data_IF_597633950789
#
_entry.id   IF_597633950789
#
_cell.length_a   1.000
_cell.length_b   1.000
_cell.length_c   1.000
_cell.angle_alpha   90.00
_cell.angle_beta   90.00
_cell.angle_gamma   90.00
#
_symmetry.space_group_name_H-M   'P 1'
#
loop_
_entity.id
_entity.type
_entity.pdbx_description
1 polymer ?
#
# COMPACT_ATOMS: atom_id res chain seq x y z
N UNK A 1 -15.56 -10.87 -10.10
CA UNK A 1 -13.88 -10.96 -10.41
C UNK A 1 -13.21 -12.23 -9.42
N UNK A 2 -14.07 -13.02 -8.37
CA UNK A 2 -13.63 -13.98 -7.49
C UNK A 2 -13.93 -14.84 -8.35
N UNK A 3 -14.82 -15.70 -9.24
CA UNK A 3 -15.00 -16.75 -9.48
C UNK A 3 -14.25 -18.06 -9.96
N UNK A 4 -13.78 -18.37 -8.87
CA UNK A 4 -12.24 -19.49 -9.23
C UNK A 4 -13.02 -20.41 -9.95
N UNK A 5 -14.08 -21.06 -9.36
CA UNK A 5 -14.53 -22.29 -10.03
C UNK A 5 -15.22 -21.91 -12.26
N UNK A 6 -15.55 -20.75 -12.46
CA UNK A 6 -15.95 -20.45 -13.93
C UNK A 6 -14.59 -20.24 -14.23
N UNK A 7 -13.85 -19.66 -13.32
CA UNK A 7 -12.56 -19.71 -14.26
C UNK A 7 -11.45 -20.70 -14.66
N UNK A 8 -12.07 -21.64 -13.29
CA UNK A 8 -11.09 -22.97 -13.84
C UNK A 8 -12.07 -23.97 -14.77
N UNK A 9 -13.09 -23.76 -14.60
CA UNK A 9 -13.94 -24.25 -15.83
C UNK A 9 -13.48 -23.80 -17.58
N UNK A 10 -13.45 -22.88 -17.30
CA UNK A 10 -12.71 -22.15 -19.04
C UNK A 10 -11.67 -22.62 -19.01
N UNK A 11 -10.37 -22.59 -18.28
CA UNK A 11 -9.75 -23.47 -18.51
C UNK A 11 -9.16 -24.73 -18.78
N UNK A 12 -10.18 -25.53 -18.25
CA UNK A 12 -10.23 -26.82 -18.50
C UNK A 12 -11.25 -27.41 -19.42
N UNK A 13 -12.01 -26.53 -19.97
CA UNK A 13 -12.83 -26.88 -20.92
C UNK A 13 -11.75 -26.14 -22.49
N UNK A 14 -10.66 -25.61 -22.47
CA UNK A 14 -10.38 -25.24 -23.38
C UNK A 14 -10.66 -23.68 -23.79
N UNK A 15 -11.77 -23.47 -23.41
CA UNK A 15 -12.62 -22.13 -23.78
C UNK A 15 -11.79 -21.26 -23.63
N UNK A 16 -10.86 -20.45 -23.94
CA UNK A 16 -9.82 -19.63 -23.82
C UNK A 16 -10.69 -18.18 -24.42
N UNK A 17 -11.24 -16.89 -23.83
CA UNK A 17 -11.28 -15.64 -24.23
C UNK A 17 -10.00 -15.51 -24.78
N UNK A 18 -10.32 -14.32 -25.61
CA UNK A 18 -9.86 -13.66 -26.96
C UNK A 18 -8.84 -12.55 -26.33
N UNK A 19 -9.17 -11.97 -25.04
CA UNK A 19 -8.60 -11.58 -24.27
C UNK A 19 -9.10 -11.22 -22.62
N UNK A 20 -8.13 -11.31 -21.45
CA UNK A 20 -8.35 -12.10 -20.37
C UNK A 20 -7.70 -11.37 -19.20
N UNK A 21 -8.05 -10.93 -18.24
CA UNK A 21 -8.22 -11.06 -16.64
C UNK A 21 -8.50 -11.60 -15.73
N UNK A 22 -7.72 -12.57 -15.30
CA UNK A 22 -7.98 -13.70 -14.72
C UNK A 22 -7.59 -14.15 -13.10
N UNK A 23 -7.57 -13.20 -12.13
CA UNK A 23 -7.13 -13.25 -10.84
C UNK A 23 -7.47 -14.48 -9.66
N UNK A 24 -8.60 -14.96 -10.72
CA UNK A 24 -9.14 -16.44 -9.72
C UNK A 24 -8.95 -17.91 -10.88
N UNK A 25 -7.80 -17.51 -11.65
CA UNK A 25 -7.85 -18.40 -12.51
C UNK A 25 -6.62 -19.84 -11.85
N UNK A 26 -6.99 -20.81 -12.04
CA UNK A 26 -6.13 -22.50 -11.54
C UNK A 26 -4.88 -22.50 -12.57
N UNK A 27 -4.13 -21.55 -12.64
CA UNK A 27 -2.77 -21.54 -13.81
C UNK A 27 -2.21 -20.01 -13.95
N UNK A 28 -1.22 -19.84 -13.99
CA UNK A 28 -0.30 -19.19 -13.82
C UNK A 28 0.01 -18.55 -15.32
N UNK A 29 0.36 -16.83 -15.18
CA UNK A 29 0.59 -16.97 -17.10
C UNK A 29 1.59 -18.00 -18.03
N UNK A 30 2.56 -18.12 -16.93
CA UNK A 30 3.41 -18.68 -17.96
C UNK A 30 3.38 -20.13 -17.83
N UNK A 31 2.39 -20.59 -17.34
CA UNK A 31 1.98 -21.80 -17.60
C UNK A 31 1.06 -21.89 -18.69
N UNK A 32 -0.13 -21.22 -18.36
CA UNK A 32 -1.02 -20.85 -19.55
C UNK A 32 -0.50 -20.84 -20.95
N UNK A 33 0.85 -20.63 -21.00
CA UNK A 33 1.30 -20.16 -22.39
C UNK A 33 1.88 -21.71 -22.68
N UNK A 34 2.64 -22.28 -22.22
CA UNK A 34 3.37 -23.44 -21.56
C UNK A 34 2.53 -24.51 -22.22
N UNK A 35 1.17 -24.99 -21.58
CA UNK A 35 0.22 -25.34 -22.39
C UNK A 35 -0.69 -25.36 -23.05
N UNK A 36 -0.31 -24.28 -24.52
CA UNK A 36 -0.91 -23.64 -25.44
C UNK A 36 -2.26 -23.17 -25.26
N UNK A 37 -2.60 -22.48 -24.09
CA UNK A 37 -3.72 -21.96 -24.15
C UNK A 37 -3.79 -20.34 -24.17
N UNK A 38 -2.19 -19.87 -24.18
CA UNK A 38 -1.83 -18.18 -24.49
C UNK A 38 -1.41 -18.14 -25.69
N UNK A 39 -1.27 -16.88 -26.15
CA UNK A 39 0.13 -16.85 -26.98
C UNK A 39 0.71 -15.65 -26.33
N UNK A 40 2.07 -15.51 -26.95
CA UNK A 40 2.45 -14.10 -26.53
C UNK A 40 2.58 -13.24 -27.15
N UNK A 41 2.51 -11.90 -26.73
CA UNK A 41 2.71 -10.63 -27.38
C UNK A 41 3.85 -9.91 -28.15
N UNK A 42 4.49 -9.68 -29.25
CA UNK A 42 5.85 -9.33 -30.06
C UNK A 42 5.96 -7.72 -29.33
N UNK A 43 7.02 -7.54 -28.90
CA UNK A 43 7.29 -5.85 -28.39
C UNK A 43 7.32 -5.05 -29.00
N UNK A 44 7.22 -5.26 -30.82
CA UNK A 44 6.81 -4.43 -31.80
C UNK A 44 5.38 -4.18 -31.92
N UNK A 45 4.57 -5.04 -31.41
CA UNK A 45 3.00 -4.94 -31.15
C UNK A 45 2.63 -3.60 -30.49
N UNK A 46 3.62 -3.62 -29.23
CA UNK A 46 3.28 -2.71 -28.01
C UNK A 46 3.85 -1.35 -28.69
N UNK A 47 5.13 -1.02 -29.19
CA UNK A 47 5.13 0.03 -30.10
C UNK A 47 4.33 0.41 -31.17
N UNK A 48 3.86 -0.36 -31.79
CA UNK A 48 2.87 0.00 -32.93
C UNK A 48 1.47 0.12 -32.59
N UNK A 49 1.15 -0.66 -32.11
CA UNK A 49 -0.20 -0.89 -31.83
C UNK A 49 -0.81 -0.34 -30.27
N UNK A 50 -0.27 -0.13 -29.17
CA UNK A 50 -0.32 0.39 -27.86
C UNK A 50 0.59 0.98 -27.36
N UNK A 51 1.20 2.17 -28.55
CA UNK A 51 2.57 2.86 -27.91
C UNK A 51 2.46 4.01 -26.60
N UNK A 52 1.03 3.86 -25.93
CA UNK A 52 1.12 4.01 -24.74
C UNK A 52 1.14 3.37 -23.48
N UNK A 53 1.22 2.31 -23.70
CA UNK A 53 1.98 1.46 -23.08
C UNK A 53 3.18 0.97 -23.17
N UNK A 54 3.84 1.24 -24.42
CA UNK A 54 5.34 0.90 -24.85
C UNK A 54 5.74 2.50 -24.15
N UNK A 55 5.43 3.70 -24.18
CA UNK A 55 6.03 4.55 -23.31
C UNK A 55 5.95 4.72 -21.85
N UNK A 56 5.26 3.86 -21.44
CA UNK A 56 5.81 3.19 -20.01
C UNK A 56 6.86 2.92 -19.61
N UNK A 57 6.49 1.91 -20.17
CA UNK A 57 8.18 1.06 -20.49
C UNK A 57 9.06 1.15 -20.84
N UNK A 58 9.52 2.48 -21.32
CA UNK A 58 10.36 2.82 -21.94
C UNK A 58 10.92 4.56 -20.66
N UNK A 59 9.87 4.57 -19.79
CA UNK A 59 9.51 5.72 -19.19
C UNK A 59 10.45 4.74 -17.57
N UNK A 60 10.18 3.82 -17.45
CA UNK A 60 10.82 2.67 -16.49
C UNK A 60 11.57 1.38 -17.15
N UNK A 61 12.65 2.12 -18.14
CA UNK A 61 13.00 0.72 -18.63
C UNK A 61 13.25 -1.27 -17.76
N UNK A 62 12.67 -1.42 -16.72
CA UNK A 62 13.10 -2.05 -15.78
C UNK A 62 11.57 -3.26 -16.59
N UNK A 63 10.56 -2.26 -16.45
CA UNK A 63 9.69 -2.70 -17.11
C UNK A 63 9.45 -3.92 -18.24
N UNK A 64 10.63 -4.03 -19.45
CA UNK A 64 10.32 -4.96 -20.65
C UNK A 64 11.21 -6.22 -19.90
N UNK A 65 11.54 -6.37 -18.64
CA UNK A 65 11.64 -7.52 -17.87
C UNK A 65 10.60 -8.59 -17.42
N UNK A 66 9.25 -7.74 -17.22
CA UNK A 66 8.32 -8.86 -16.91
C UNK A 66 7.54 -8.71 -17.96
N UNK A 67 7.10 -10.36 -17.01
CA UNK A 67 6.16 -11.02 -18.19
C UNK A 67 6.63 -11.36 -19.28
N UNK A 68 8.18 -11.42 -19.43
CA UNK A 68 8.74 -12.03 -20.55
C UNK A 68 8.31 -13.50 -21.05
N UNK A 69 8.20 -13.93 -22.18
CA UNK A 69 8.25 -15.36 -22.36
C UNK A 69 9.51 -16.16 -22.26
N UNK A 70 9.55 -17.19 -21.45
CA UNK A 70 11.02 -18.08 -21.07
C UNK A 70 11.61 -18.37 -22.46
N UNK A 71 13.14 -17.86 -22.36
CA UNK A 71 14.23 -18.02 -23.21
C UNK A 71 13.50 -16.92 -24.35
N UNK A 72 13.08 -15.56 -24.19
CA UNK A 72 12.81 -14.59 -25.40
C UNK A 72 13.37 -13.70 -24.49
N UNK A 73 13.52 -12.44 -25.51
CA UNK A 73 13.83 -10.71 -25.30
C UNK A 73 12.94 -9.83 -25.37
N UNK A 74 11.94 -9.81 -26.53
CA UNK A 74 10.87 -9.34 -27.43
C UNK A 74 9.55 -10.39 -27.27
N UNK A 75 9.19 -11.49 -26.21
CA UNK A 75 7.86 -11.66 -26.75
C UNK A 75 7.46 -12.04 -24.96
N UNK A 76 5.96 -11.33 -24.96
CA UNK A 76 5.50 -11.49 -23.86
C UNK A 76 4.69 -11.95 -23.48
N UNK A 77 4.14 -12.88 -22.28
CA UNK A 77 3.07 -13.39 -21.64
C UNK A 77 2.15 -12.72 -21.90
N UNK A 78 1.59 -11.40 -22.03
CA UNK A 78 1.06 -10.70 -21.59
C UNK A 78 0.74 -9.26 -22.10
N UNK A 79 -0.35 -8.36 -21.21
CA UNK A 79 0.33 -6.72 -20.99
C UNK A 79 0.25 -6.97 -19.15
N UNK A 80 1.17 -6.14 -19.01
CA UNK A 80 1.74 -6.35 -17.91
C UNK A 80 1.16 -5.07 -16.98
N UNK A 81 0.26 -5.01 -15.85
CA UNK A 81 -0.21 -4.32 -14.68
C UNK A 81 0.62 -3.23 -14.62
N UNK A 82 0.53 -1.63 -14.95
CA UNK A 82 1.54 -0.43 -14.67
C UNK A 82 0.32 0.01 -13.29
N UNK A 83 1.43 -0.27 -12.05
CA UNK A 83 1.14 0.67 -10.68
C UNK A 83 1.92 1.15 -10.04
N UNK A 84 1.87 2.49 -11.13
CA UNK A 84 2.87 3.27 -10.40
C UNK A 84 2.65 4.12 -9.34
N UNK A 85 1.20 4.11 -8.91
CA UNK A 85 0.40 4.64 -7.41
C UNK A 85 1.43 3.92 -6.23
N UNK A 86 1.25 2.12 -6.81
CA UNK A 86 1.52 1.33 -5.65
C UNK A 86 3.01 1.31 -5.13
N UNK A 87 4.17 2.13 -6.22
CA UNK A 87 5.36 2.39 -5.96
C UNK A 87 5.33 3.89 -4.99
N UNK A 88 4.47 4.08 -5.26
CA UNK A 88 4.69 5.97 -4.30
C UNK A 88 4.07 5.62 -3.62
N UNK A 89 2.67 5.02 -2.59
CA UNK A 89 1.91 5.57 -1.59
C UNK A 89 2.36 4.06 -1.07
N UNK A 90 2.06 4.16 0.68
CA UNK A 90 2.33 4.16 1.94
C UNK A 90 1.29 3.38 2.08
N UNK A 91 0.39 2.19 2.33
CA UNK A 91 -0.60 1.57 2.87
C UNK A 91 -1.01 1.60 3.90
N UNK A 92 -0.36 1.12 4.99
CA UNK A 92 -0.21 1.99 6.23
C UNK A 92 0.35 3.40 6.45
N UNK A 93 -0.79 4.45 6.67
CA UNK A 93 0.05 6.05 7.07
C UNK A 93 0.61 5.77 8.79
N UNK A 94 1.83 6.13 8.75
CA UNK A 94 2.10 6.88 10.58
C UNK A 94 1.13 8.04 10.64
N UNK A 95 0.35 8.07 11.88
CA UNK A 95 0.03 8.96 12.48
C UNK A 95 0.17 8.95 13.93
N UNK A 96 0.57 10.72 14.47
CA UNK A 96 0.85 10.85 16.09
C UNK A 96 -0.36 11.89 16.25
N UNK A 97 -0.79 11.33 17.29
CA UNK A 97 -1.71 12.71 18.32
C UNK A 97 -0.67 13.82 18.33
N UNK A 98 -0.86 14.67 17.86
CA UNK A 98 -0.07 16.04 17.74
C UNK A 98 -0.62 16.55 19.56
N UNK A 99 -1.59 16.31 19.56
CA UNK A 99 -1.69 17.33 21.48
C UNK A 99 -0.78 16.68 21.78
N UNK A 100 -0.66 15.30 22.06
CA UNK A 100 0.34 14.14 22.80
C UNK A 100 1.95 14.84 22.35
N UNK A 101 1.89 15.20 21.52
CA UNK A 101 3.23 15.02 21.01
C UNK A 101 3.69 16.33 21.53
N UNK A 102 2.77 17.56 21.17
CA UNK A 102 3.43 18.75 21.93
C UNK A 102 2.92 19.06 23.48
N UNK A 103 2.13 17.81 24.09
CA UNK A 103 2.21 18.03 25.62
C UNK A 103 3.60 17.43 26.43
N UNK A 104 3.93 16.40 25.50
CA UNK A 104 5.28 15.78 25.92
C UNK A 104 6.62 16.81 25.11
N UNK A 105 6.40 17.55 24.76
CA UNK A 105 7.67 18.66 24.56
C UNK A 105 8.62 18.46 23.25
N UNK A 106 7.76 17.72 21.99
CA UNK A 106 7.77 17.88 20.57
C UNK A 106 6.80 19.18 20.21
N UNK A 107 7.68 19.90 19.15
CA UNK A 107 6.99 20.64 18.78
C UNK A 107 7.31 20.32 17.08
N UNK A 108 5.81 20.72 16.04
CA UNK A 108 6.04 20.56 14.40
C UNK A 108 5.84 22.50 13.84
N UNK A 109 6.94 22.21 13.01
CA UNK A 109 6.66 23.18 12.42
C UNK A 109 5.51 23.31 11.06
N UNK A 110 4.12 23.53 11.62
CA UNK A 110 2.80 22.85 10.87
C UNK A 110 2.91 23.84 9.69
N UNK A 111 3.78 25.08 9.53
CA UNK A 111 4.05 25.42 8.12
C UNK A 111 4.25 24.70 6.77
N UNK A 112 5.29 23.21 7.48
CA UNK A 112 5.72 22.57 6.41
C UNK A 112 4.94 21.67 6.15
N UNK A 113 3.62 21.49 6.74
CA UNK A 113 2.98 20.16 6.58
C UNK A 113 1.38 20.55 6.10
N UNK A 114 0.89 19.95 5.14
CA UNK A 114 -0.05 20.46 4.25
C UNK A 114 -1.29 20.13 5.54
N UNK A 115 -2.25 20.82 5.50
CA UNK A 115 -3.95 20.73 6.52
C UNK A 115 -4.96 19.48 5.08
N UNK A 116 -5.07 18.72 5.67
CA UNK A 116 -6.16 17.93 5.03
C UNK A 116 -6.84 18.71 4.85
N UNK A 117 -8.00 18.54 3.56
CA UNK A 117 -9.16 19.13 2.89
C UNK A 117 -10.24 17.87 2.82
N UNK A 118 -11.10 17.70 4.16
CA UNK A 118 -12.45 16.69 3.83
C UNK A 118 -13.16 17.90 2.47
N UNK A 119 -13.66 17.06 1.74
CA UNK A 119 -15.15 17.07 0.34
C UNK A 119 -16.13 17.18 0.88
N UNK A 120 -16.31 16.08 1.75
CA UNK A 120 -17.53 15.56 2.65
C UNK A 120 -18.19 16.68 3.30
N UNK A 121 -19.30 16.83 2.24
CA UNK A 121 -20.46 17.78 3.27
C UNK A 121 -20.88 17.79 4.60
N UNK A 122 -20.40 18.89 5.47
CA UNK A 122 -20.88 18.32 6.84
C UNK A 122 -19.70 18.00 7.67
N UNK A 123 -18.35 17.53 7.28
CA UNK A 123 -16.99 17.28 7.86
C UNK A 123 -16.35 18.23 7.92
N UNK A 124 -16.47 19.38 7.20
CA UNK A 124 -15.39 20.26 7.35
C UNK A 124 -14.91 20.97 8.22
N UNK A 125 -15.30 20.68 9.21
CA UNK A 125 -14.50 21.02 10.98
C UNK A 125 -13.60 20.61 11.14
N UNK A 126 -13.71 18.99 10.52
CA UNK A 126 -12.44 18.15 10.55
C UNK A 126 -11.00 18.54 10.04
N UNK A 127 -11.20 19.62 8.77
CA UNK A 127 -10.05 20.40 8.28
C UNK A 127 -8.95 21.23 9.42
N UNK A 128 -9.46 21.00 10.25
CA UNK A 128 -8.49 21.93 11.41
C UNK A 128 -7.86 21.06 11.89
N UNK A 129 -7.70 19.48 12.43
CA UNK A 129 -7.47 18.79 13.10
C UNK A 129 -6.54 17.95 12.57
N UNK A 130 -6.26 17.78 10.69
CA UNK A 130 -5.66 16.85 10.24
C UNK A 130 -4.64 17.70 9.10
N UNK A 131 -3.22 17.05 9.46
CA UNK A 131 -2.06 17.80 8.95
C UNK A 131 -1.05 16.43 7.95
N UNK A 132 -0.98 16.78 6.93
CA UNK A 132 -0.06 15.55 6.19
C UNK A 132 1.09 16.39 5.60
N UNK A 133 2.66 15.48 6.37
CA UNK A 133 4.40 16.33 5.84
C UNK A 133 5.21 15.47 6.41
N UNK A 134 6.00 15.83 6.22
CA UNK A 134 7.29 14.75 7.01
C UNK A 134 7.58 15.49 8.65
N UNK A 135 7.96 14.21 9.40
CA UNK A 135 8.18 14.67 10.70
C UNK A 135 9.60 14.65 10.54
N UNK A 136 10.72 13.91 9.94
CA UNK A 136 11.68 13.73 10.05
C UNK A 136 12.42 13.64 11.74
N UNK A 137 11.10 13.18 12.74
CA UNK A 137 12.29 12.79 13.92
C UNK A 137 12.96 11.68 13.83
N UNK A 138 14.63 11.66 14.49
CA UNK A 138 15.19 10.41 14.45
C UNK A 138 14.74 9.30 15.25
N UNK A 139 15.49 8.16 15.17
CA UNK A 139 15.29 6.59 15.49
C UNK A 139 15.46 7.08 16.99
N UNK A 140 16.35 7.86 17.79
CA UNK A 140 16.32 8.06 19.25
C UNK A 140 15.49 9.02 19.43
N UNK A 141 14.73 10.17 18.89
CA UNK A 141 13.77 10.71 19.42
C UNK A 141 12.38 10.00 19.26
N UNK A 142 11.99 9.45 18.48
CA UNK A 142 10.93 8.40 18.40
C UNK A 142 10.57 7.42 19.74
N UNK A 143 11.78 6.61 19.95
CA UNK A 143 12.12 5.76 20.95
C UNK A 143 11.68 6.52 22.49
N UNK A 144 12.20 8.05 22.31
CA UNK A 144 12.30 9.27 23.77
C UNK A 144 10.35 9.22 23.57
N UNK A 145 9.82 9.09 22.40
CA UNK A 145 8.36 10.09 22.22
C UNK A 145 7.61 9.06 22.86
N UNK A 146 7.77 7.33 22.23
CA UNK A 146 7.25 6.08 22.72
C UNK A 146 7.01 6.18 24.46
N UNK A 147 8.23 6.38 24.91
CA UNK A 147 8.10 6.46 26.27
C UNK A 147 7.33 7.44 27.20
N UNK A 148 7.77 8.76 26.68
CA UNK A 148 7.42 10.01 27.31
C UNK A 148 5.76 9.54 26.90
N UNK A 149 5.27 9.02 25.75
CA UNK A 149 3.52 8.77 25.74
C UNK A 149 3.18 8.13 26.80
N UNK A 150 3.33 7.01 27.24
CA UNK A 150 3.80 5.72 28.38
C UNK A 150 3.69 6.42 29.82
N UNK A 151 4.82 7.63 29.69
CA UNK A 151 5.29 7.19 31.35
C UNK A 151 5.03 8.60 31.58
N UNK A 152 4.96 9.75 31.08
CA UNK A 152 4.33 11.45 30.97
C UNK A 152 3.22 12.17 31.47
N UNK A 153 2.01 10.70 31.19
CA UNK A 153 0.71 11.60 31.01
C UNK A 153 0.59 12.17 30.08
N UNK A 154 0.60 12.08 28.77
CA UNK A 154 0.10 12.99 27.65
C UNK A 154 -1.35 13.39 27.17
N UNK A 155 -2.15 12.47 28.12
CA UNK A 155 -3.86 13.15 27.88
C UNK A 155 -3.47 13.90 28.87
N UNK A 156 -3.21 13.99 30.15
CA UNK A 156 -3.57 14.91 31.25
C UNK A 156 -4.69 14.45 32.54
N UNK A 157 -4.67 13.03 32.08
CA UNK A 157 -5.97 11.88 32.95
C UNK A 157 -5.34 11.96 34.39
N UNK A 158 -3.87 12.08 34.82
CA UNK A 158 -3.31 11.38 35.84
C UNK A 158 -3.55 9.93 36.25
N UNK A 159 -3.85 9.23 34.91
CA UNK A 159 -3.64 7.83 35.51
C UNK A 159 -2.80 7.28 34.40
N UNK A 160 -1.95 6.14 34.74
CA UNK A 160 -1.26 5.41 33.68
C UNK A 160 -1.53 4.67 32.64
N UNK A 161 -2.69 5.22 32.38
CA UNK A 161 -3.55 4.22 31.36
C UNK A 161 -2.80 4.75 29.32
N UNK A 162 -1.69 5.35 29.27
CA UNK A 162 -1.58 5.48 27.74
C UNK A 162 -0.28 4.54 27.47
N UNK A 163 -0.16 4.86 26.54
CA UNK A 163 1.35 4.05 25.56
C UNK A 163 1.73 4.56 24.35
N UNK A 164 3.05 4.11 23.51
CA UNK A 164 3.39 4.75 22.76
C UNK A 164 2.33 4.06 21.53
N UNK A 165 2.31 2.96 21.49
CA UNK A 165 2.16 2.15 20.06
C UNK A 165 1.18 0.85 19.97
N UNK A 166 0.95 0.20 19.13
CA UNK A 166 0.11 -0.90 19.17
C UNK A 166 1.28 -1.84 18.08
N UNK A 167 2.07 -3.08 18.90
CA UNK A 167 2.29 -3.61 17.91
C UNK A 167 1.25 -5.08 17.41
N UNK A 168 1.41 -4.69 15.72
CA UNK A 168 0.44 -5.56 15.03
C UNK A 168 1.10 -6.74 13.96
N UNK A 169 0.00 -7.28 13.43
CA UNK A 169 0.57 -8.49 12.70
C UNK A 169 1.40 -7.98 11.56
N UNK A 170 2.82 -8.61 11.09
CA UNK A 170 3.66 -7.81 10.09
C UNK A 170 2.66 -9.12 9.08
N UNK A 171 2.69 -7.89 7.78
CA UNK A 171 1.58 -8.32 6.61
C UNK A 171 1.77 -6.96 5.57
N UNK A 172 1.06 -7.18 4.76
CA UNK A 172 0.74 -6.03 3.78
C UNK A 172 0.33 -4.83 4.05
N UNK A 173 -0.72 -5.12 4.86
CA UNK A 173 -1.42 -4.33 5.65
C UNK A 173 -1.36 -3.53 6.86
N UNK A 174 -0.21 -4.10 7.61
CA UNK A 174 0.01 -3.99 9.00
C UNK A 174 1.37 -3.87 8.96
N UNK A 175 1.70 -2.92 10.14
CA UNK A 175 3.28 -2.86 10.52
C UNK A 175 4.03 -2.25 9.39
N UNK A 176 3.75 -1.46 8.96
CA UNK A 176 4.56 -1.13 7.99
C UNK A 176 5.69 -0.14 8.54
N UNK A 177 5.22 0.91 9.33
CA UNK A 177 5.68 2.01 10.28
C UNK A 177 7.10 1.32 10.82
N UNK A 178 6.81 0.22 11.41
CA UNK A 178 7.53 -0.68 12.53
C UNK A 178 8.85 -1.24 11.50
N UNK A 179 7.78 -2.19 10.72
CA UNK A 179 9.06 -2.94 9.18
C UNK A 179 9.86 -1.42 8.79
N UNK A 180 9.01 -0.57 8.08
CA UNK A 180 9.57 0.59 7.53
C UNK A 180 11.66 0.91 8.27
N UNK A 181 10.97 1.57 9.39
CA UNK A 181 12.66 1.63 10.17
C UNK A 181 13.58 0.84 10.35
N UNK A 182 13.29 -0.45 9.86
CA UNK A 182 14.27 -1.16 9.80
C UNK A 182 14.43 -1.43 8.25
N UNK A 183 14.06 -0.74 7.37
CA UNK A 183 14.21 -1.10 5.76
C UNK A 183 13.64 -2.59 5.29
N UNK A 184 12.88 -3.54 6.42
CA UNK A 184 11.91 -4.87 5.95
C UNK A 184 11.16 -4.40 5.38
N UNK A 185 10.87 -5.74 4.29
CA UNK A 185 9.68 -5.64 3.28
C UNK A 185 8.75 -6.86 4.15
N UNK A 186 7.44 -6.78 3.65
CA UNK A 186 6.36 -7.59 4.19
C UNK A 186 6.93 -8.70 3.11
N UNK A 187 7.43 -9.26 2.34
CA UNK A 187 7.41 -9.66 1.09
C UNK A 187 8.46 -10.44 1.14
N UNK A 188 7.59 -11.74 1.75
CA UNK A 188 8.80 -12.96 2.32
C UNK A 188 9.78 -13.96 1.66
N UNK A 189 9.56 -13.13 0.24
CA UNK A 189 10.32 -13.48 -1.08
C UNK A 189 11.12 -12.88 -1.14
N UNK A 190 11.57 -11.59 -0.83
CA UNK A 190 12.45 -10.65 -0.76
C UNK A 190 13.51 -10.67 0.05
N UNK A 191 14.97 -11.04 -0.77
CA UNK A 191 15.96 -10.96 -0.46
C UNK A 191 17.24 -9.68 -0.43
N UNK A 192 17.92 -9.56 0.82
CA UNK A 192 17.94 -8.04 1.28
C UNK A 192 19.67 -8.10 1.04
N UNK A 193 20.40 -7.04 0.74
CA UNK A 193 22.16 -7.16 0.30
C UNK A 193 22.12 -6.64 2.40
N UNK A 194 22.97 -7.49 3.01
CA UNK A 194 23.02 -7.52 4.43
C UNK A 194 23.84 -6.00 4.41
N UNK A 195 23.91 -5.46 5.09
CA UNK A 195 24.99 -4.21 5.48
C UNK A 195 26.22 -4.87 6.27
N UNK A 196 25.72 -6.04 7.08
CA UNK A 196 26.82 -6.21 8.21
C UNK A 196 28.16 -7.24 7.13
N UNK A 197 27.28 -8.10 6.41
CA UNK A 197 27.92 -9.10 6.01
C UNK A 197 28.40 -9.05 4.38
N UNK A 198 27.56 -8.21 3.55
CA UNK A 198 27.79 -7.74 2.07
C UNK A 198 26.95 -8.77 1.53
N UNK A 199 26.34 -9.67 1.85
CA UNK A 199 25.38 -10.98 1.39
C UNK A 199 24.34 -10.65 0.87
N UNK A 200 23.67 -11.35 -0.14
CA UNK A 200 22.49 -11.42 -0.36
C UNK A 200 21.25 -12.33 0.64
N UNK A 201 20.86 -12.44 1.05
CA UNK A 201 19.65 -12.73 2.28
C UNK A 201 18.84 -13.01 2.66
N UNK A 202 17.74 -13.87 3.07
CA UNK A 202 16.70 -13.92 3.45
C UNK A 202 16.51 -13.00 4.19
N UNK A 203 14.61 -12.77 4.63
CA UNK A 203 14.35 -11.94 5.81
C UNK A 203 15.32 -12.10 7.47
N UNK A 204 15.20 -13.61 7.87
CA UNK A 204 15.27 -14.30 8.36
C UNK A 204 16.61 -14.43 8.73
N UNK A 205 17.52 -14.05 7.87
CA UNK A 205 19.21 -13.98 8.18
C UNK A 205 19.55 -12.36 7.73
N UNK A 206 18.69 -11.50 7.76
CA UNK A 206 18.93 -9.96 7.45
C UNK A 206 19.50 -9.59 8.94
N UNK A 207 20.54 -8.48 8.99
CA UNK A 207 20.89 -8.04 10.19
C UNK A 207 19.56 -7.28 11.31
N UNK A 208 19.21 -6.18 9.92
CA UNK A 208 18.48 -4.97 11.11
C UNK A 208 16.85 -5.62 10.92
N UNK A 209 16.71 -6.67 10.51
CA UNK A 209 15.41 -7.75 11.50
C UNK A 209 15.66 -8.30 12.69
N UNK A 210 16.65 -8.36 12.85
CA UNK A 210 17.36 -9.38 14.27
C UNK A 210 16.73 -7.98 14.75
N UNK A 211 17.98 -7.13 14.52
CA UNK A 211 18.21 -5.46 15.69
C UNK A 211 16.50 -4.96 15.71
N UNK A 212 15.34 -5.41 14.42
CA UNK A 212 13.97 -4.70 14.94
C UNK A 212 13.54 -5.62 15.86
N UNK A 213 13.48 -7.23 15.50
CA UNK A 213 12.97 -8.12 16.50
C UNK A 213 13.50 -7.76 18.10
N UNK A 214 14.40 -7.64 18.44
CA UNK A 214 15.33 -6.73 19.51
C UNK A 214 14.42 -5.62 20.08
N UNK A 215 14.59 -4.61 19.28
CA UNK A 215 14.04 -3.57 19.47
C UNK A 215 11.90 -3.21 19.79
N UNK A 216 11.35 -4.31 19.22
CA UNK A 216 10.16 -4.53 19.04
C UNK A 216 10.00 -5.21 20.92
N UNK A 217 10.86 -6.42 21.21
CA UNK A 217 10.82 -6.75 22.35
C UNK A 217 11.11 -5.68 23.69
N UNK A 218 12.08 -5.31 23.45
CA UNK A 218 12.91 -4.29 24.57
C UNK A 218 11.49 -3.54 24.77
N UNK A 219 10.79 -2.93 23.25
CA UNK A 219 9.79 -1.89 23.23
C UNK A 219 7.89 -2.62 24.23
N UNK A 220 7.58 -4.02 24.14
CA UNK A 220 6.87 -4.47 24.69
C UNK A 220 7.06 -4.79 26.26
N UNK A 221 8.65 -5.28 26.13
CA UNK A 221 8.96 -5.47 27.85
C UNK A 221 8.59 -4.40 28.60
N UNK A 222 9.18 -2.61 28.09
CA UNK A 222 8.59 -1.82 28.72
C UNK A 222 7.77 -1.09 28.62
N UNK A 223 6.47 -2.02 27.60
CA UNK A 223 5.26 -1.32 28.20
C UNK A 223 4.91 0.03 26.91
N UNK A 224 6.00 0.38 26.23
CA UNK A 224 6.15 1.53 24.93
C UNK A 224 5.09 0.76 23.99
N UNK A 225 5.22 -0.55 23.83
CA UNK A 225 4.30 -0.72 22.83
C UNK A 225 3.24 -2.36 23.63
N UNK A 226 2.29 -1.74 22.51
CA UNK A 226 1.13 -3.11 23.46
C UNK A 226 0.71 -4.07 22.47
N UNK A 227 0.60 -6.02 22.20
CA UNK A 227 -0.17 -6.45 21.89
C UNK A 227 -1.88 -6.17 21.41
N UNK A 228 -1.98 -6.39 20.38
CA UNK A 228 -3.57 -6.72 20.58
C UNK A 228 -4.18 -8.09 22.06
N UNK A 229 -4.90 -7.81 21.97
CA UNK A 229 -5.39 -9.10 22.90
C UNK A 229 -5.38 -10.26 22.49
N UNK A 230 -5.87 -10.43 21.21
CA UNK A 230 -6.16 -11.72 20.57
C UNK A 230 -7.09 -12.48 21.15
N UNK A 231 -8.63 -11.94 21.42
CA UNK A 231 -9.75 -12.40 21.86
C UNK A 231 -11.11 -12.21 20.25
N UNK A 232 -10.36 -11.44 19.51
CA UNK A 232 -11.08 -11.64 17.90
C UNK A 232 -9.87 -11.19 17.19
N UNK A 233 -9.89 -11.25 15.85
CA UNK A 233 -9.27 -10.95 14.68
C UNK A 233 -9.27 -9.63 14.87
N UNK A 234 -7.47 -9.21 14.27
CA UNK A 234 -6.78 -8.02 14.41
C UNK A 234 -7.33 -6.79 14.32
N UNK A 235 -8.38 -6.84 12.92
CA UNK A 235 -9.22 -5.41 12.65
C UNK A 235 -10.25 -5.22 13.44
N UNK A 236 -11.11 -5.60 14.22
CA UNK A 236 -12.18 -5.70 15.36
C UNK A 236 -11.40 -5.00 16.75
N UNK A 237 -10.24 -6.00 16.83
CA UNK A 237 -9.65 -5.53 18.18
C UNK A 237 -8.61 -3.96 17.76
N UNK A 238 -7.94 -3.83 16.89
CA UNK A 238 -7.12 -2.17 16.80
C UNK A 238 -8.34 -1.44 16.87
N UNK A 239 -9.41 -1.49 15.96
CA UNK A 239 -10.40 -0.60 16.06
C UNK A 239 -11.23 -0.01 16.93
N UNK A 240 -11.62 -1.61 18.27
CA UNK A 240 -12.00 -1.02 19.57
C UNK A 240 -10.73 -0.26 20.36
N UNK A 241 -9.18 -0.83 20.60
CA UNK A 241 -8.47 -0.08 21.17
C UNK A 241 -7.95 1.55 20.50
N UNK A 242 -7.86 1.32 18.98
CA UNK A 242 -7.74 2.70 18.72
C UNK A 242 -8.65 3.74 19.05
N UNK A 243 -9.94 3.91 19.21
CA UNK A 243 -11.19 4.23 19.50
C UNK A 243 -10.94 4.90 20.75
N UNK A 244 -10.27 4.39 21.85
CA UNK A 244 -10.20 4.57 23.19
C UNK A 244 -9.14 6.23 23.49
N UNK A 245 -8.22 6.42 22.01
CA UNK A 245 -7.84 7.28 21.94
C UNK A 245 -6.37 7.19 23.15
N UNK A 246 -6.24 5.95 23.65
CA UNK A 246 -4.70 5.64 25.04
C UNK A 246 -3.75 5.45 24.19
N UNK A 247 -3.48 5.58 22.50
CA UNK A 247 -2.00 5.17 21.94
C UNK A 247 -1.58 6.78 21.26
N UNK A 248 -0.42 7.09 21.11
CA UNK A 248 0.15 8.18 21.14
C UNK A 248 0.71 8.02 19.23
N UNK A 249 1.05 7.07 18.44
CA UNK A 249 1.23 6.79 17.60
C UNK A 249 0.22 5.70 17.03
N UNK A 250 -0.32 5.86 15.57
CA UNK A 250 -1.35 5.07 15.74
C UNK A 250 -0.89 4.36 13.51
N UNK A 251 -1.51 3.66 13.25
CA UNK A 251 -1.22 2.53 12.09
C UNK A 251 -2.17 2.86 11.53
N UNK A 252 -2.49 4.31 10.59
CA UNK A 252 -3.58 4.89 9.73
C UNK A 252 -4.12 3.52 8.86
N UNK A 253 -5.00 3.68 7.92
CA UNK A 253 -5.41 3.01 6.42
C UNK A 253 -5.26 4.22 5.73
N UNK A 254 -4.43 4.32 4.29
CA UNK A 254 -4.33 4.92 3.37
C UNK A 254 -5.85 5.94 2.86
N UNK A 255 -6.52 4.94 3.01
CA UNK A 255 -8.21 6.04 2.49
C UNK A 255 -9.02 5.87 4.02
N UNK A 256 -8.70 6.07 4.88
CA UNK A 256 -8.79 6.13 6.13
C UNK A 256 -9.63 7.53 6.14
N UNK A 257 -9.07 8.59 6.59
CA UNK A 257 -8.39 9.93 6.99
C UNK A 257 -9.18 10.66 5.87
N UNK A 258 -9.84 10.29 4.69
CA UNK A 258 -10.30 10.74 3.84
C UNK A 258 -12.24 9.97 3.32
N UNK A 259 -12.30 9.22 4.07
CA UNK A 259 -13.65 8.24 3.17
C UNK A 259 -14.62 8.07 4.97
N UNK A 260 -14.71 9.50 5.60
CA UNK A 260 -15.43 9.45 6.43
C UNK A 260 -17.05 8.59 6.94
N UNK A 261 -17.67 8.33 5.88
CA UNK A 261 -18.88 7.98 5.62
C UNK A 261 -18.99 6.60 4.98
N UNK A 262 -17.87 5.92 5.11
CA UNK A 262 -17.67 4.67 4.53
C UNK A 262 -17.23 3.68 6.46
N UNK A 263 -18.10 2.93 6.36
CA UNK A 263 -18.18 2.35 7.31
C UNK A 263 -16.91 1.03 7.67
N UNK A 264 -16.24 0.45 6.64
CA UNK A 264 -15.07 0.07 7.02
C UNK A 264 -13.88 1.07 7.29
N UNK A 265 -14.00 2.11 6.99
CA UNK A 265 -12.52 3.21 6.85
C UNK A 265 -12.80 4.49 8.35
N UNK A 266 -14.26 4.69 8.58
CA UNK A 266 -14.95 5.58 9.70
C UNK A 266 -14.21 5.13 10.84
N UNK A 267 -14.16 3.94 11.19
CA UNK A 267 -13.72 3.27 12.34
C UNK A 267 -12.37 2.80 12.44
N UNK A 268 -11.96 3.55 11.52
CA UNK A 268 -10.17 3.36 12.31
C UNK A 268 -9.69 5.09 12.46
N UNK A 269 -8.35 4.79 13.39
CA UNK A 269 -7.95 6.07 13.43
C UNK A 269 -7.68 6.88 11.74
N UNK A 270 -7.54 8.18 11.94
CA UNK A 270 -8.25 9.12 13.65
C UNK A 270 -9.34 9.22 13.18
N UNK A 271 -10.17 8.97 12.72
CA UNK A 271 -11.89 9.35 12.20
C UNK A 271 -12.60 9.13 13.90
N UNK A 272 -12.50 7.35 14.28
CA UNK A 272 -12.98 6.59 15.05
C UNK A 272 -12.95 7.57 16.21
N UNK A 273 -11.75 8.05 16.61
CA UNK A 273 -11.35 9.11 17.69
C UNK A 273 -11.91 10.44 17.55
N UNK A 274 -12.09 11.28 16.12
CA UNK A 274 -12.32 12.67 15.96
C UNK A 274 -14.14 12.45 15.61
N UNK A 275 -14.72 11.42 15.35
CA UNK A 275 -16.29 11.18 15.20
C UNK A 275 -16.74 10.81 16.39
N UNK A 276 -16.10 9.97 17.39
CA UNK A 276 -16.21 9.08 18.31
C UNK A 276 -16.16 9.47 19.82
N UNK A 277 -15.16 10.10 19.95
CA UNK A 277 -14.41 10.62 21.37
C UNK A 277 -14.07 11.88 21.26
N UNK A 278 -13.52 12.56 20.96
CA UNK A 278 -12.85 13.92 21.06
C UNK A 278 -12.93 14.19 19.38
N UNK A 279 -13.37 15.20 19.29
CA UNK A 279 -14.00 16.14 17.97
C UNK A 279 -12.59 17.06 17.51
N UNK A 280 -12.36 17.37 18.91
CA UNK A 280 -10.98 18.50 18.86
C UNK A 280 -9.90 18.16 18.79
N UNK A 281 -9.35 16.61 19.28
CA UNK A 281 -8.03 16.27 19.16
C UNK A 281 -7.55 16.78 17.82
N UNK A 282 -6.13 16.58 17.45
CA UNK A 282 -5.11 16.97 16.30
C UNK A 282 -3.96 15.80 16.35
N UNK A 283 -3.81 15.57 14.71
CA UNK A 283 -3.06 14.17 14.18
C UNK A 283 -2.39 15.33 13.55
N UNK A 284 -0.97 14.78 13.32
CA UNK A 284 -0.24 14.61 12.11
C UNK A 284 0.40 13.24 11.48
N UNK A 285 0.40 12.85 10.66
CA UNK A 285 0.42 12.15 9.50
C UNK A 285 1.50 12.21 7.88
N UNK A 286 2.14 10.78 8.02
CA UNK A 286 2.54 10.40 6.58
C UNK A 286 4.19 9.92 7.50
N UNK A 287 5.46 10.12 6.92
CA UNK A 287 6.48 9.29 7.24
C UNK A 287 7.27 10.81 8.17
N UNK A 288 6.87 10.37 9.41
CA UNK A 288 7.21 11.04 11.09
C UNK A 288 8.38 10.76 11.56
N UNK A 289 9.33 9.38 11.00
CA UNK A 289 10.18 8.98 11.91
C UNK A 289 11.26 8.28 11.03
N UNK A 290 12.27 8.43 11.54
CA UNK A 290 13.78 7.38 10.33
C UNK A 290 14.44 6.12 11.59
N UNK A 291 14.73 5.30 10.92
CA UNK A 291 15.45 4.01 11.38
C UNK A 291 16.63 4.84 11.96
N UNK A 292 17.09 3.63 12.74
CA UNK A 292 18.77 3.47 13.18
C UNK A 292 19.57 4.05 12.01
N UNK A 293 19.54 3.51 10.87
CA UNK A 293 20.64 4.38 9.23
C UNK A 293 20.05 5.06 8.54
N UNK A 294 18.96 6.17 9.29
CA UNK A 294 18.13 7.28 8.53
C UNK A 294 17.28 6.70 7.67
N UNK A 295 17.09 5.64 7.11
CA UNK A 295 15.72 4.89 6.83
C UNK A 295 14.89 6.01 6.97
N UNK A 296 13.50 6.29 5.91
CA UNK A 296 12.82 6.82 6.49
C UNK A 296 11.85 6.00 6.23
N UNK A 297 10.66 6.24 7.32
CA UNK A 297 9.84 5.02 7.66
C UNK A 297 8.59 5.27 6.23
N UNK A 298 7.73 4.11 6.84
CA UNK A 298 6.80 3.68 5.20
C UNK A 298 7.44 2.94 4.61
N UNK A 299 6.84 1.85 4.09
CA UNK A 299 7.56 1.06 2.81
C UNK A 299 6.49 1.09 1.85
N UNK A 300 6.81 1.75 0.82
CA UNK A 300 5.96 1.83 -0.24
C UNK A 300 4.72 0.05 -0.63
N UNK A 301 3.81 0.62 -0.75
CA UNK A 301 2.96 -0.93 -0.98
C UNK A 301 3.31 -2.13 -2.17
N UNK A 302 4.30 -1.76 -3.12
CA UNK A 302 4.89 -2.34 -4.26
C UNK A 302 5.79 -1.93 -4.41
N UNK A 303 7.09 -2.68 -3.67
CA UNK A 303 8.52 -2.48 -4.44
C UNK A 303 8.53 -2.06 -5.73
N UNK A 304 7.87 -2.41 -6.94
CA UNK A 304 7.67 -2.41 -8.00
C UNK A 304 6.84 -1.28 -8.71
N UNK A 305 6.57 -1.46 -9.67
CA UNK A 305 5.47 -0.49 -10.53
C UNK A 305 5.09 -1.59 -11.87
N UNK A 306 5.50 -2.32 -12.19
CA UNK A 306 5.11 -3.45 -12.85
C UNK A 306 4.93 -5.40 -11.59
N UNK A 307 3.97 -5.83 -12.16
CA UNK A 307 3.72 -6.95 -11.51
C UNK A 307 3.82 -7.90 -12.37
N UNK A 308 3.62 -9.49 -11.66
CA UNK A 308 3.48 -10.63 -12.33
C UNK A 308 2.22 -11.15 -11.55
N UNK A 309 1.79 -12.53 -12.29
CA UNK A 309 1.03 -13.36 -12.19
C UNK A 309 -0.55 -13.22 -11.94
N UNK A 310 -1.61 -13.71 -11.77
CA UNK A 310 -2.88 -13.35 -12.08
C UNK A 310 -3.61 -12.18 -12.15
N UNK A 311 -3.18 -11.40 -11.02
CA UNK A 311 -3.53 -10.29 -10.83
C UNK A 311 -2.71 -9.15 -11.41
N UNK A 312 -1.64 -9.34 -11.83
CA UNK A 312 -0.77 -8.09 -12.95
C UNK A 312 -0.67 -8.45 -14.05
N UNK A 313 -1.33 -9.72 -14.72
CA UNK A 313 -0.79 -9.97 -16.42
C UNK A 313 -2.44 -10.17 -16.70
N UNK A 314 -2.68 -9.14 -18.27
CA UNK A 314 -3.53 -9.28 -18.98
C UNK A 314 -3.05 -10.24 -20.14
N UNK A 315 -3.98 -11.48 -20.61
CA UNK A 315 -3.56 -12.62 -21.36
C UNK A 315 -4.62 -12.72 -22.69
N UNK A 316 -3.37 -12.77 -24.07
CA UNK A 316 -4.31 -13.47 -25.02
C UNK A 316 -4.50 -14.67 -25.28
N UNK A 317 -5.84 -15.31 -25.76
CA UNK A 317 -5.77 -16.49 -25.65
C UNK A 317 -5.19 -16.81 -27.12
N UNK A 318 -4.52 -18.31 -27.44
CA UNK A 318 -3.97 -18.65 -28.55
C UNK A 318 -4.72 -18.82 -30.11
N UNK A 319 -6.39 -18.84 -29.96
CA UNK A 319 -6.74 -18.33 -31.10
C UNK A 319 -6.40 -17.09 -31.59
N UNK A 320 -6.37 -16.64 -31.09
CA UNK A 320 -6.12 -15.32 -31.67
C UNK A 320 -5.28 -14.55 -32.45
N UNK A 321 -5.55 -14.20 -33.51
CA UNK A 321 -4.39 -14.37 -34.58
C UNK A 321 -4.29 -12.66 -34.14
N UNK A 322 -2.83 -12.26 -35.70
CA UNK A 322 -2.34 -10.96 -35.22
C UNK A 322 -3.07 -9.65 -35.79
N UNK A 323 -3.46 -9.72 -36.32
CA UNK A 323 -4.99 -9.12 -36.90
C UNK A 323 -6.51 -8.52 -35.86
N UNK A 324 -6.56 -9.98 -35.41
CA UNK A 324 -7.13 -9.37 -34.20
C UNK A 324 -6.62 -8.80 -32.94
N UNK A 325 -5.21 -9.41 -32.64
CA UNK A 325 -4.28 -8.86 -31.69
C UNK A 325 -4.37 -7.34 -31.49
N UNK A 326 -4.06 -7.03 -32.87
CA UNK A 326 -3.75 -5.35 -33.37
C UNK A 326 -4.36 -4.79 -32.93
N UNK A 327 -5.83 -5.62 -33.14
CA UNK A 327 -7.40 -4.57 -32.83
C UNK A 327 -7.97 -4.76 -31.46
N UNK A 328 -7.02 -5.63 -30.73
CA UNK A 328 -7.31 -5.88 -28.88
C UNK A 328 -6.68 -4.50 -28.49
N UNK A 329 -5.22 -4.48 -29.30
CA UNK A 329 -4.38 -3.51 -28.50
C UNK A 329 -4.65 -1.81 -28.73
N UNK A 330 -5.08 -1.47 -30.53
CA UNK A 330 -5.55 -0.80 -30.64
C UNK A 330 -7.10 0.15 -29.78
N UNK A 331 -7.79 -0.80 -29.37
CA UNK A 331 -8.94 -0.25 -28.57
C UNK A 331 -8.60 -0.03 -26.82
N UNK A 332 -7.46 -1.18 -26.53
CA UNK A 332 -6.94 -0.47 -25.26
C UNK A 332 -6.35 0.81 -24.78
N UNK A 333 -5.02 1.13 -26.49
CA UNK A 333 -4.80 2.42 -26.87
C UNK A 333 -5.87 3.75 -26.55
N UNK A 334 -7.21 3.11 -27.50
CA UNK A 334 -8.07 4.33 -27.52
C UNK A 334 -8.64 4.74 -26.13
N UNK A 335 -8.90 3.71 -25.50
CA UNK A 335 -9.31 3.65 -24.17
C UNK A 335 -8.63 4.72 -23.09
N UNK A 336 -7.19 3.89 -22.78
CA UNK A 336 -6.75 4.21 -22.18
C UNK A 336 -5.46 5.12 -22.34
N UNK A 337 -5.34 5.72 -23.20
CA UNK A 337 -3.99 6.44 -23.60
C UNK A 337 -4.31 7.73 -24.60
N UNK A 338 -5.39 7.45 -25.30
CA UNK A 338 -5.39 9.17 -26.02
C UNK A 338 -5.47 10.13 -25.61
N UNK A 339 -6.54 10.21 -24.42
CA UNK A 339 -6.83 11.56 -23.32
C UNK A 339 -7.44 11.39 -22.58
N UNK A 340 -7.24 12.46 -21.55
CA UNK A 340 -7.78 12.14 -20.05
C UNK A 340 -9.51 12.14 -20.34
N UNK A 341 -10.50 12.35 -20.92
CA UNK A 341 -11.55 12.44 -21.12
C UNK A 341 -11.97 11.41 -21.69
N UNK A 342 -11.47 9.92 -22.46
CA UNK A 342 -11.83 9.44 -23.02
C UNK A 342 -11.46 7.79 -22.06
N UNK A 343 -10.28 8.39 -20.94
CA UNK A 343 -9.55 8.12 -19.85
C UNK A 343 -11.00 7.75 -18.99
N UNK A 344 -11.42 9.05 -18.30
CA UNK A 344 -12.33 8.82 -17.80
C UNK A 344 -13.51 8.19 -17.70
N UNK A 345 -14.41 8.61 -19.33
CA UNK A 345 -15.27 7.51 -19.66
C UNK A 345 -15.78 6.38 -19.65
N UNK A 346 -14.13 5.56 -19.89
CA UNK A 346 -14.03 4.41 -19.62
C UNK A 346 -13.99 3.68 -17.88
N UNK A 347 -13.19 5.01 -17.22
CA UNK A 347 -13.01 3.95 -15.77
C UNK A 347 -14.08 4.62 -14.91
N UNK A 348 -14.14 5.81 -14.85
CA UNK A 348 -14.97 6.49 -14.16
C UNK A 348 -16.67 6.35 -14.73
N UNK A 349 -16.64 6.06 -15.94
CA UNK A 349 -18.10 6.24 -16.33
C UNK A 349 -18.59 7.69 -17.43
N UNK A 350 -19.59 8.19 -17.52
CA UNK A 350 -20.42 8.77 -18.12
C UNK A 350 -20.17 10.46 -17.23
N UNK A 351 -19.56 11.50 -17.59
CA UNK A 351 -19.95 12.74 -16.50
C UNK A 351 -21.22 13.39 -16.78
N UNK A 352 -21.67 13.69 -15.42
CA UNK A 352 -23.03 14.01 -15.49
C UNK A 352 -24.10 13.12 -14.99
N UNK A 353 -23.54 11.67 -15.42
CA UNK A 353 -24.27 10.51 -14.84
C UNK A 353 -23.92 9.86 -13.92
N UNK A 354 -22.38 9.19 -13.87
CA UNK A 354 -21.99 8.72 -12.76
C UNK A 354 -21.06 9.42 -11.55
N UNK A 355 -20.76 10.26 -12.53
CA UNK A 355 -19.34 11.17 -11.57
C UNK A 355 -19.49 12.66 -12.01
N UNK A 356 -19.21 13.73 -11.34
CA UNK A 356 -19.35 15.65 -11.79
C UNK A 356 -17.80 15.70 -11.27
N UNK A 357 -17.00 16.98 -11.90
CA UNK A 357 -16.11 17.52 -11.48
C UNK A 357 -16.33 18.62 -10.47
#
# INVERSE_FOLDING_TARGET
MNDKEGMAALVAAGDIPDFMFMPGGPRQPVDMHKEGLTRTIPLSFFREYLPGYYGLLEMMPIGFKYNLAPDTTDEYLGITHVGFASAQYFYDTTIINLDWLEAVGYELNLDEFKQVKIATEGYEHLNDNLFVGEGNFTFEEYNDILKKFTEEDPDGNGEDDTYGMMYLPESAWTNMTQEGLFGVSHLATYLYKDPVTGNVVPKTAYTPYRDYLAWISDSLNKGYMRKLPGEAGWVAEYQQLSATNKMGVFSGHRDGYLQLTNDIYRNYPPQNILLGLDPEARFVMGPMFRGPDGTLVDAAYSIDTFGVGLNRTEMIGLQVDDAKLERILRMLQYMIYTSEDIFYRYNQGIEGIHWKW
#
